data_IF_272990042846
#
_entry.id   IF_272990042846
#
_cell.length_a   1.000
_cell.length_b   1.000
_cell.length_c   1.000
_cell.angle_alpha   90.00
_cell.angle_beta   90.00
_cell.angle_gamma   90.00
#
_symmetry.space_group_name_H-M   'P 1'
#
loop_
_entity.id
_entity.type
_entity.pdbx_description
1 polymer ?
#
# COMPACT_ATOMS: atom_id res chain seq x y z
N UNK A 1 -23.98 -13.20 -16.55
CA UNK A 1 -23.86 -12.06 -17.86
C UNK A 1 -22.84 -12.13 -18.52
N UNK A 2 -22.92 -11.59 -19.84
CA UNK A 2 -21.11 -11.77 -20.21
C UNK A 2 -20.92 -10.22 -20.88
N UNK A 3 -19.58 -9.91 -20.69
CA UNK A 3 -18.69 -8.79 -21.08
C UNK A 3 -18.48 -8.86 -22.31
N UNK A 4 -19.17 -7.90 -23.00
CA UNK A 4 -18.13 -8.04 -24.30
C UNK A 4 -17.47 -6.91 -24.76
N UNK A 5 -16.45 -7.43 -24.56
CA UNK A 5 -14.85 -6.56 -25.14
C UNK A 5 -14.62 -6.83 -26.80
N UNK A 6 -15.07 -5.66 -27.71
CA UNK A 6 -14.96 -5.39 -28.99
C UNK A 6 -13.24 -5.05 -29.15
N UNK A 7 -12.43 -5.13 -28.57
CA UNK A 7 -11.01 -4.25 -28.30
C UNK A 7 -9.60 -5.98 -28.75
N UNK A 8 -9.02 -5.54 -29.84
CA UNK A 8 -8.78 -7.08 -30.36
C UNK A 8 -6.84 -7.08 -29.31
N UNK A 9 -7.07 -5.88 -28.81
CA UNK A 9 -5.98 -5.54 -28.05
C UNK A 9 -5.82 -6.63 -26.48
N UNK A 10 -7.25 -6.10 -25.96
CA UNK A 10 -7.28 -7.05 -25.00
C UNK A 10 -7.57 -8.13 -25.41
N UNK A 11 -8.09 -8.63 -26.66
CA UNK A 11 -8.73 -10.11 -27.00
C UNK A 11 -6.90 -10.86 -26.85
N UNK A 12 -6.11 -10.37 -27.58
CA UNK A 12 -4.68 -10.69 -27.33
C UNK A 12 -3.99 -10.61 -26.33
N UNK A 13 -4.28 -10.22 -25.30
CA UNK A 13 -3.22 -9.83 -24.02
C UNK A 13 -4.22 -10.86 -23.02
N UNK A 14 -5.66 -11.36 -23.06
CA UNK A 14 -6.10 -12.44 -22.49
C UNK A 14 -5.81 -13.67 -22.96
N UNK A 15 -5.90 -13.77 -24.23
CA UNK A 15 -5.31 -15.08 -24.78
C UNK A 15 -3.61 -15.40 -24.12
N UNK A 16 -2.74 -14.58 -24.15
CA UNK A 16 -1.84 -14.29 -24.01
C UNK A 16 -1.28 -14.61 -22.18
N UNK A 17 -2.22 -14.19 -21.55
CA UNK A 17 -2.49 -14.22 -19.99
C UNK A 17 -3.16 -15.69 -19.70
N UNK A 18 -3.70 -16.55 -20.61
CA UNK A 18 -4.56 -17.52 -19.98
C UNK A 18 -3.44 -18.44 -20.85
N UNK A 19 -2.41 -18.18 -21.51
CA UNK A 19 -1.58 -19.39 -21.52
C UNK A 19 -0.49 -19.10 -21.10
N UNK A 20 -0.03 -18.34 -20.31
CA UNK A 20 1.20 -17.99 -19.68
C UNK A 20 1.03 -18.84 -18.03
N UNK A 21 -0.56 -18.44 -17.81
CA UNK A 21 -1.11 -18.85 -16.57
C UNK A 21 -1.42 -20.22 -16.58
N UNK A 22 -1.95 -20.90 -17.84
CA UNK A 22 -2.37 -22.19 -18.05
C UNK A 22 -4.09 -22.34 -17.29
N UNK A 23 -4.75 -21.22 -17.37
CA UNK A 23 -5.90 -21.09 -16.92
C UNK A 23 -6.52 -20.81 -18.10
N UNK A 24 -8.08 -20.85 -18.02
CA UNK A 24 -9.22 -20.30 -19.53
C UNK A 24 -8.91 -18.56 -19.15
N UNK A 25 -9.31 -18.51 -20.42
CA UNK A 25 -9.27 -17.10 -20.83
C UNK A 25 -10.40 -16.04 -19.53
N UNK A 26 -11.58 -16.43 -19.37
CA UNK A 26 -12.21 -16.03 -18.47
C UNK A 26 -11.57 -16.31 -16.67
N UNK A 27 -10.98 -17.40 -16.25
CA UNK A 27 -10.16 -17.32 -14.96
C UNK A 27 -9.05 -16.25 -14.73
N UNK A 28 -8.52 -16.32 -16.43
CA UNK A 28 -7.06 -15.44 -16.28
C UNK A 28 -7.73 -14.05 -16.36
N UNK A 29 -8.91 -13.79 -16.89
CA UNK A 29 -9.01 -12.22 -16.56
C UNK A 29 -10.03 -11.81 -15.36
N UNK A 30 -10.11 -13.10 -14.77
CA UNK A 30 -11.30 -12.58 -13.37
C UNK A 30 -9.67 -12.51 -12.59
N UNK A 31 -9.18 -13.20 -12.45
CA UNK A 31 -7.45 -13.08 -11.21
C UNK A 31 -6.96 -11.99 -11.66
N UNK A 32 -6.98 -10.79 -12.79
CA UNK A 32 -5.99 -9.90 -13.39
C UNK A 32 -7.06 -8.96 -12.48
N UNK A 33 -8.48 -9.09 -13.15
CA UNK A 33 -9.12 -7.93 -12.58
C UNK A 33 -9.02 -8.00 -10.94
N UNK A 34 -8.95 -8.85 -10.16
CA UNK A 34 -9.31 -9.60 -8.92
C UNK A 34 -7.78 -8.93 -8.14
N UNK A 35 -6.56 -9.18 -8.86
CA UNK A 35 -5.89 -8.33 -8.36
C UNK A 35 -5.49 -6.80 -8.30
N UNK A 36 -5.66 -6.25 -9.66
CA UNK A 36 -5.97 -4.85 -9.94
C UNK A 36 -6.76 -4.33 -8.76
N UNK A 37 -7.77 -4.63 -8.72
CA UNK A 37 -8.57 -4.25 -7.73
C UNK A 37 -8.11 -4.22 -6.23
N UNK A 38 -7.28 -5.23 -6.02
CA UNK A 38 -6.79 -5.56 -4.78
C UNK A 38 -5.96 -4.62 -4.36
N UNK A 39 -4.86 -4.39 -5.65
CA UNK A 39 -3.58 -3.76 -5.89
C UNK A 39 -4.05 -2.05 -5.21
N UNK A 40 -5.40 -1.49 -5.86
CA UNK A 40 -5.78 -0.04 -5.92
C UNK A 40 -6.30 -0.12 -4.26
N UNK A 41 -6.81 -0.93 -3.87
CA UNK A 41 -7.78 -1.21 -2.27
C UNK A 41 -6.41 -1.01 -1.35
N UNK A 42 -5.51 -1.86 -1.56
CA UNK A 42 -3.86 -1.57 -0.61
C UNK A 42 -3.03 -0.34 -0.88
N UNK A 43 -3.34 0.22 -2.30
CA UNK A 43 -3.09 1.59 -2.29
C UNK A 43 -3.65 2.80 -1.54
N UNK A 44 -4.97 2.40 -2.21
CA UNK A 44 -5.88 3.94 -1.01
C UNK A 44 -5.94 3.53 0.45
N UNK A 45 -5.90 2.46 1.13
CA UNK A 45 -5.80 2.24 2.52
C UNK A 45 -4.42 2.82 3.13
N UNK A 46 -3.65 2.63 1.96
CA UNK A 46 -1.83 3.57 2.92
C UNK A 46 -2.04 4.62 2.62
N UNK A 47 -2.54 5.39 1.84
CA UNK A 47 -2.46 7.06 1.13
C UNK A 47 -3.14 7.44 2.30
N UNK A 48 -4.29 7.31 2.80
CA UNK A 48 -5.47 7.01 4.03
C UNK A 48 -5.06 6.50 4.67
N UNK A 49 -3.90 5.62 5.15
CA UNK A 49 -3.85 6.44 6.75
C UNK A 49 -2.66 6.69 6.92
N UNK A 50 -1.42 6.80 5.90
CA UNK A 50 -0.74 8.19 6.04
C UNK A 50 -1.51 9.44 6.37
N UNK A 51 -2.91 9.70 5.68
CA UNK A 51 -3.62 11.27 5.71
C UNK A 51 -3.49 11.17 7.55
N UNK A 52 -4.57 10.23 7.74
CA UNK A 52 -5.11 10.21 8.98
C UNK A 52 -3.69 10.03 10.26
N UNK A 53 -2.52 9.83 10.12
CA UNK A 53 -1.31 10.15 10.75
C UNK A 53 -1.17 11.25 10.44
N UNK A 54 -0.87 11.92 9.87
CA UNK A 54 -0.62 13.60 9.26
C UNK A 54 -1.71 14.51 10.15
N UNK A 55 -2.76 13.90 10.16
CA UNK A 55 -3.23 14.52 10.94
C UNK A 55 -3.67 15.24 12.28
N UNK A 56 -3.32 13.71 13.02
CA UNK A 56 -3.06 13.67 14.31
C UNK A 56 -1.77 14.23 14.72
N UNK A 57 -0.56 13.99 13.74
CA UNK A 57 0.75 14.94 13.70
C UNK A 57 0.17 16.33 13.86
N UNK A 58 -0.22 16.45 13.05
CA UNK A 58 -0.45 18.63 12.85
C UNK A 58 -1.56 18.79 13.68
N UNK A 59 -1.92 17.91 14.53
CA UNK A 59 -2.78 18.68 15.64
C UNK A 59 -2.17 18.82 16.85
N UNK A 60 -1.00 18.18 16.76
CA UNK A 60 -0.31 18.37 18.29
C UNK A 60 0.53 19.90 18.31
N UNK A 61 0.70 20.24 19.09
CA UNK A 61 1.28 22.13 19.46
C UNK A 61 2.51 21.97 18.86
N UNK A 62 2.85 23.20 18.72
CA UNK A 62 4.49 23.03 18.38
C UNK A 62 5.13 22.32 19.75
N UNK A 63 6.11 21.89 19.78
CA UNK A 63 7.36 21.30 20.79
C UNK A 63 8.05 22.42 22.08
N UNK A 64 7.19 22.33 23.05
CA UNK A 64 8.56 23.74 23.49
C UNK A 64 9.76 23.66 23.34
N UNK A 65 10.31 24.63 23.04
CA UNK A 65 11.79 25.20 23.18
C UNK A 65 11.98 24.45 24.54
N UNK A 66 13.38 23.38 24.06
CA UNK A 66 14.39 23.34 25.41
C UNK A 66 13.99 21.67 26.03
N UNK A 67 12.84 21.04 25.09
CA UNK A 67 12.48 19.57 25.62
C UNK A 67 12.82 18.99 24.66
N UNK A 68 13.33 17.95 24.76
CA UNK A 68 14.34 16.89 24.55
C UNK A 68 13.68 15.71 24.89
N UNK A 69 13.25 14.46 24.01
CA UNK A 69 13.75 13.09 24.15
C UNK A 69 14.93 12.47 24.54
N UNK A 70 16.03 13.48 24.27
CA UNK A 70 17.27 12.78 24.62
C UNK A 70 17.50 12.70 25.92
N UNK A 71 17.42 11.69 26.58
CA UNK A 71 17.98 10.87 28.09
C UNK A 71 19.40 10.38 28.24
N UNK A 72 20.43 11.14 28.02
CA UNK A 72 21.55 10.44 27.66
C UNK A 72 22.74 11.06 28.78
N UNK A 73 21.99 11.74 29.43
CA UNK A 73 22.55 12.84 30.83
C UNK A 73 21.64 11.47 31.73
N UNK A 74 21.17 10.95 31.66
CA UNK A 74 20.99 9.65 32.39
C UNK A 74 21.35 8.25 32.93
N UNK A 75 21.97 8.15 31.57
CA UNK A 75 23.39 6.90 31.24
C UNK A 75 24.40 7.47 31.42
N UNK A 76 25.40 6.55 31.93
CA UNK A 76 26.82 6.37 31.66
C UNK A 76 27.55 5.94 30.28
N UNK A 77 28.79 6.35 29.97
CA UNK A 77 29.08 5.80 28.79
C UNK A 77 29.09 4.36 28.18
N UNK A 78 28.43 3.52 29.10
CA UNK A 78 28.41 2.09 28.92
C UNK A 78 26.88 1.88 28.85
N UNK A 79 25.89 2.71 29.19
CA UNK A 79 24.52 2.85 28.88
C UNK A 79 23.82 2.15 30.22
N UNK A 80 24.62 2.50 31.64
CA UNK A 80 24.12 2.09 32.63
C UNK A 80 23.51 3.41 33.26
N UNK A 81 22.62 3.25 34.40
CA UNK A 81 21.55 4.23 35.13
C UNK A 81 22.90 5.17 35.66
N UNK A 82 23.32 6.41 36.04
CA UNK A 82 24.15 7.57 36.54
C UNK A 82 23.46 7.22 38.24
#
# INVERSE_FOLDING_TARGET
MGMNIKSEKAQRLAKQLAAETGLSMTAAIEQALEAEIQRLHSQRDVAERKRRVREIVDSFGPIPEGVTSDHSDLYDERGLPK
#
